data_IF_853356770855
#
_entry.id   IF_853356770855
#
_cell.length_a   1.000
_cell.length_b   1.000
_cell.length_c   1.000
_cell.angle_alpha   90.00
_cell.angle_beta   90.00
_cell.angle_gamma   90.00
#
_symmetry.space_group_name_H-M   'P 1'
#
loop_
_entity.id
_entity.type
_entity.pdbx_description
1 polymer ?
#
# COMPACT_ATOMS: atom_id res chain seq x y z
N UNK A 1 41.63 14.90 21.81
CA UNK A 1 41.52 14.38 20.52
C UNK A 1 41.89 12.70 20.86
N UNK A 2 40.87 12.36 20.17
CA UNK A 2 39.84 12.13 19.21
C UNK A 2 38.41 12.72 19.84
N UNK A 3 38.00 13.64 18.87
CA UNK A 3 36.65 13.89 18.37
C UNK A 3 35.67 12.79 17.25
N UNK A 4 34.77 11.80 18.02
CA UNK A 4 33.81 11.53 17.34
C UNK A 4 32.56 12.43 17.17
N UNK A 5 32.46 12.89 15.96
CA UNK A 5 31.38 13.59 15.52
C UNK A 5 30.44 12.54 14.66
N UNK A 6 29.25 12.49 15.15
CA UNK A 6 27.81 11.25 15.07
C UNK A 6 26.87 12.16 14.83
N UNK A 7 26.50 12.79 14.13
CA UNK A 7 24.73 13.14 13.18
C UNK A 7 23.97 13.61 14.42
N UNK A 8 23.08 14.75 14.06
CA UNK A 8 21.99 15.57 14.72
C UNK A 8 21.11 15.11 14.89
N UNK A 9 20.33 13.95 13.64
CA UNK A 9 19.15 14.02 13.24
C UNK A 9 18.76 12.81 13.36
N UNK A 10 18.57 12.46 14.68
CA UNK A 10 17.75 11.61 15.35
C UNK A 10 16.87 11.72 16.37
N UNK A 11 15.81 12.16 16.08
CA UNK A 11 14.82 12.63 17.12
C UNK A 11 13.88 11.66 17.18
N UNK A 12 14.21 10.77 17.93
CA UNK A 12 13.29 9.59 18.27
C UNK A 12 11.79 10.39 18.81
N UNK A 13 11.23 10.22 17.62
CA UNK A 13 9.65 9.92 18.11
C UNK A 13 8.94 8.76 18.43
N UNK A 14 8.52 8.25 19.63
CA UNK A 14 7.96 7.63 20.11
C UNK A 14 6.19 7.42 20.30
N UNK A 15 5.58 6.24 18.98
CA UNK A 15 4.20 6.67 18.92
C UNK A 15 3.62 5.44 19.73
N UNK A 16 2.58 5.72 20.20
CA UNK A 16 1.81 4.87 21.00
C UNK A 16 0.36 5.36 21.54
N UNK A 17 -0.34 4.96 21.45
CA UNK A 17 -1.73 4.67 21.75
C UNK A 17 -2.37 3.42 22.68
N UNK A 18 -1.73 3.44 23.83
CA UNK A 18 -2.67 2.75 25.20
C UNK A 18 -2.37 3.62 25.90
N UNK A 19 -3.73 4.43 26.76
CA UNK A 19 -3.80 5.74 27.40
C UNK A 19 -2.63 5.78 28.52
N UNK A 20 -1.43 6.46 28.60
CA UNK A 20 -0.92 6.58 30.00
C UNK A 20 0.13 8.63 29.40
N UNK A 21 -0.40 8.65 30.69
CA UNK A 21 0.23 10.19 30.43
C UNK A 21 1.70 10.18 30.45
N UNK A 22 2.73 10.82 29.51
CA UNK A 22 4.27 10.41 30.10
C UNK A 22 4.51 11.85 30.14
N UNK A 23 5.26 12.12 31.33
CA UNK A 23 5.73 13.39 32.02
C UNK A 23 7.10 13.68 31.48
N UNK A 24 7.86 14.39 30.57
CA UNK A 24 8.99 14.65 30.31
C UNK A 24 8.92 15.83 30.29
N UNK A 25 10.43 16.75 31.53
CA UNK A 25 10.42 18.07 31.71
C UNK A 25 9.74 19.00 31.84
N UNK A 26 8.29 18.30 32.60
CA UNK A 26 7.54 19.24 33.45
C UNK A 26 6.58 19.54 32.10
N UNK A 27 6.79 19.30 30.51
CA UNK A 27 5.60 19.68 30.02
C UNK A 27 4.77 18.46 29.85
N UNK A 28 3.45 18.56 29.59
CA UNK A 28 1.95 17.55 29.70
C UNK A 28 2.23 17.92 28.06
N UNK A 29 2.36 16.73 27.50
CA UNK A 29 2.04 16.39 25.34
C UNK A 29 0.51 15.48 26.02
N UNK A 30 -0.75 15.66 25.38
CA UNK A 30 -1.46 15.12 25.08
C UNK A 30 -1.53 14.08 24.16
N UNK A 31 -1.80 12.78 24.04
CA UNK A 31 -1.74 11.68 22.90
C UNK A 31 -2.10 12.30 21.65
N UNK A 32 -2.61 13.38 21.76
CA UNK A 32 -3.06 13.91 20.02
C UNK A 32 -2.25 14.19 18.62
N UNK A 33 -1.22 15.15 19.58
CA UNK A 33 -0.33 15.88 18.54
C UNK A 33 0.96 15.53 17.74
N UNK A 34 0.99 13.74 18.33
CA UNK A 34 2.32 13.46 17.77
C UNK A 34 2.07 12.93 16.34
N UNK A 35 0.58 11.70 16.46
CA UNK A 35 -0.06 11.19 15.28
C UNK A 35 -0.91 11.66 14.63
N UNK A 36 -0.99 13.33 15.34
CA UNK A 36 -1.49 14.36 14.12
C UNK A 36 -0.25 14.76 13.56
N UNK A 37 1.18 14.98 13.85
CA UNK A 37 2.10 15.66 13.39
C UNK A 37 2.69 14.51 12.41
N UNK A 38 2.48 13.15 12.51
CA UNK A 38 3.13 12.04 11.43
C UNK A 38 1.86 12.10 10.24
N UNK A 39 0.60 11.98 10.89
CA UNK A 39 -0.62 11.99 9.38
C UNK A 39 -0.23 13.10 8.43
N UNK A 40 -0.13 14.16 9.43
CA UNK A 40 0.27 15.50 8.44
C UNK A 40 1.61 15.31 7.35
N UNK A 41 2.80 14.90 7.81
CA UNK A 41 3.91 14.58 7.29
C UNK A 41 3.93 13.87 5.76
N UNK A 42 2.85 12.77 6.45
CA UNK A 42 2.28 11.81 5.52
C UNK A 42 1.65 12.15 4.59
N UNK A 43 0.81 13.25 4.62
CA UNK A 43 0.05 14.17 3.73
C UNK A 43 0.73 15.21 2.81
N UNK A 44 1.68 15.68 3.69
CA UNK A 44 2.74 16.53 2.99
C UNK A 44 3.69 15.80 2.22
N UNK A 45 3.89 13.97 2.37
CA UNK A 45 4.73 14.05 1.23
C UNK A 45 4.47 12.90 -0.02
N UNK A 46 3.29 12.99 0.18
CA UNK A 46 1.89 11.93 -1.05
C UNK A 46 0.84 13.10 -1.70
N UNK A 47 0.97 13.98 -1.65
CA UNK A 47 0.05 15.29 -1.39
C UNK A 47 -0.12 15.79 -3.33
N UNK A 48 0.98 15.12 -4.41
CA UNK A 48 1.02 15.11 -5.31
C UNK A 48 0.82 14.04 -6.22
N UNK A 49 0.45 12.91 -5.31
CA UNK A 49 0.03 11.49 -5.95
C UNK A 49 -1.13 11.11 -6.40
N UNK A 50 -1.44 10.84 -7.61
CA UNK A 50 -3.08 10.53 -7.81
C UNK A 50 -2.55 8.91 -8.76
N UNK A 51 -3.89 8.15 -8.63
CA UNK A 51 -3.75 7.24 -9.69
C UNK A 51 -3.99 7.26 -10.78
N UNK A 52 -4.76 8.44 -11.68
CA UNK A 52 -4.75 8.43 -13.35
C UNK A 52 -5.11 7.31 -13.81
N UNK A 53 -4.72 6.92 -15.11
CA UNK A 53 -5.51 6.00 -15.92
C UNK A 53 -4.63 4.65 -16.09
N UNK A 54 -4.08 4.49 -14.36
CA UNK A 54 -3.40 3.41 -13.90
C UNK A 54 -4.12 2.02 -13.59
N UNK A 55 -3.56 1.19 -13.51
CA UNK A 55 -4.17 0.13 -13.09
C UNK A 55 -4.68 -0.41 -11.69
N UNK A 56 -5.86 -0.60 -11.05
CA UNK A 56 -6.77 -0.31 -10.16
C UNK A 56 -6.06 -1.63 -9.09
N UNK A 57 -6.08 -1.29 -7.86
CA UNK A 57 -6.24 -3.07 -7.30
C UNK A 57 -7.10 -4.32 -7.95
N UNK A 58 -8.56 -3.75 -7.60
CA UNK A 58 -9.44 -4.45 -7.70
C UNK A 58 -9.07 -5.02 -9.27
N UNK A 59 -8.76 -4.22 -10.41
CA UNK A 59 -8.37 -4.84 -11.96
C UNK A 59 -6.76 -5.95 -11.48
N UNK A 60 -5.90 -5.29 -11.16
CA UNK A 60 -4.92 -6.58 -10.83
C UNK A 60 -5.32 -7.63 -9.67
N UNK A 61 -6.07 -7.48 -8.68
CA UNK A 61 -6.99 -8.88 -7.94
C UNK A 61 -7.59 -9.80 -8.64
N UNK A 62 -8.47 -8.96 -9.70
CA UNK A 62 -9.45 -9.69 -10.45
C UNK A 62 -8.43 -10.48 -11.52
N UNK A 63 -7.14 -9.68 -12.02
CA UNK A 63 -6.59 -10.36 -13.19
C UNK A 63 -5.72 -11.27 -12.49
N UNK A 64 -4.98 -11.49 -10.86
CA UNK A 64 -4.51 -12.66 -10.59
C UNK A 64 -5.55 -13.56 -10.15
N UNK A 65 -6.78 -13.58 -10.11
CA UNK A 65 -7.64 -14.55 -9.48
C UNK A 65 -8.12 -14.92 -11.00
N UNK A 66 -8.25 -14.12 -11.72
CA UNK A 66 -8.41 -14.73 -13.60
C UNK A 66 -7.25 -14.90 -14.44
N UNK A 67 -6.61 -15.51 -13.96
CA UNK A 67 -5.78 -16.01 -14.68
C UNK A 67 -4.88 -15.20 -16.03
N UNK A 68 -4.67 -13.93 -15.66
CA UNK A 68 -4.41 -13.17 -17.00
C UNK A 68 -2.78 -12.85 -16.67
N UNK A 69 -2.13 -13.76 -16.07
CA UNK A 69 -0.55 -13.44 -15.72
C UNK A 69 0.08 -14.88 -16.49
N UNK A 70 -0.49 -15.26 -17.31
CA UNK A 70 0.30 -15.96 -18.43
C UNK A 70 0.47 -15.22 -19.68
N UNK A 71 0.00 -14.12 -19.80
CA UNK A 71 1.37 -13.71 -21.09
C UNK A 71 0.88 -12.29 -20.84
N UNK A 72 2.39 -11.68 -20.32
CA UNK A 72 2.82 -10.03 -20.32
C UNK A 72 1.87 -9.05 -20.90
N UNK A 73 1.02 -8.30 -20.62
CA UNK A 73 1.12 -6.72 -20.85
C UNK A 73 0.88 -6.74 -22.34
N UNK A 74 -0.25 -7.48 -22.98
CA UNK A 74 -0.74 -6.84 -24.52
C UNK A 74 -2.33 -7.01 -24.42
N UNK A 75 -2.79 -5.73 -23.62
CA UNK A 75 -4.09 -5.10 -23.57
C UNK A 75 -5.15 -6.99 -23.18
N UNK A 76 -6.09 -6.37 -22.10
CA UNK A 76 -6.72 -8.14 -21.70
C UNK A 76 -7.61 -8.37 -22.15
N UNK A 77 -8.11 -7.90 -23.86
CA UNK A 77 -9.24 -8.18 -23.95
C UNK A 77 -8.66 -8.82 -25.87
N UNK A 78 -7.85 -9.42 -25.80
CA UNK A 78 -7.31 -9.98 -27.18
C UNK A 78 -8.31 -10.61 -28.29
N UNK A 79 -9.04 -10.01 -28.93
CA UNK A 79 -10.37 -10.74 -29.75
C UNK A 79 -10.00 -12.18 -29.93
N UNK A 80 -8.79 -13.17 -29.80
CA UNK A 80 -8.46 -14.20 -30.74
C UNK A 80 -7.94 -14.84 -29.79
N UNK A 81 -8.49 -14.75 -28.14
CA UNK A 81 -7.91 -15.80 -27.22
C UNK A 81 -9.29 -16.70 -27.71
N UNK A 82 -8.68 -18.21 -27.83
CA UNK A 82 -9.75 -19.56 -28.09
C UNK A 82 -9.73 -20.22 -26.54
N UNK A 83 -10.66 -20.36 -25.75
CA UNK A 83 -10.79 -20.86 -24.46
C UNK A 83 -11.48 -19.96 -23.53
N UNK A 84 -10.88 -20.93 -22.18
CA UNK A 84 -11.30 -19.87 -20.63
C UNK A 84 -10.87 -18.52 -20.76
N UNK A 85 -10.63 -17.66 -21.76
CA UNK A 85 -10.48 -16.20 -21.79
C UNK A 85 -11.56 -15.54 -22.69
N UNK A 86 -12.29 -16.11 -23.19
CA UNK A 86 -13.59 -15.38 -23.92
C UNK A 86 -13.70 -14.67 -23.00
N UNK A 87 -14.02 -13.42 -23.77
CA UNK A 87 -15.19 -12.26 -23.13
C UNK A 87 -16.31 -13.06 -22.15
N UNK A 88 -16.69 -13.81 -22.80
CA UNK A 88 -18.33 -14.70 -22.07
C UNK A 88 -17.45 -15.32 -20.86
N UNK A 89 -16.62 -15.63 -21.01
CA UNK A 89 -16.18 -16.51 -19.80
C UNK A 89 -15.75 -15.38 -18.30
N UNK A 90 -15.16 -14.56 -18.66
CA UNK A 90 -14.51 -13.41 -17.92
C UNK A 90 -15.96 -12.72 -17.25
N UNK A 91 -16.81 -12.68 -18.34
CA UNK A 91 -18.37 -11.69 -17.75
C UNK A 91 -19.07 -12.59 -17.02
N UNK A 92 -18.83 -14.19 -17.10
CA UNK A 92 -19.60 -15.16 -16.15
C UNK A 92 -18.84 -15.18 -14.89
N UNK A 93 -17.74 -15.35 -14.84
CA UNK A 93 -16.85 -15.20 -13.85
C UNK A 93 -17.40 -14.19 -12.89
N UNK A 94 -17.78 -12.90 -13.33
CA UNK A 94 -17.55 -11.58 -12.49
C UNK A 94 -19.25 -11.25 -12.02
N UNK A 95 -20.03 -12.33 -13.05
CA UNK A 95 -21.31 -12.38 -12.53
C UNK A 95 -21.52 -13.32 -11.65
N UNK A 96 -20.79 -14.56 -11.14
CA UNK A 96 -20.80 -15.26 -9.88
C UNK A 96 -19.91 -15.12 -8.99
N UNK A 97 -18.89 -14.15 -8.75
CA UNK A 97 -17.89 -13.47 -7.95
C UNK A 97 -18.40 -12.77 -7.02
N UNK A 98 -18.18 -12.65 -5.45
CA UNK A 98 -18.05 -11.85 -4.34
C UNK A 98 -18.01 -10.24 -4.86
N UNK A 99 -18.44 -9.80 -5.57
CA UNK A 99 -17.77 -8.37 -5.67
C UNK A 99 -19.05 -7.77 -5.61
N UNK A 100 -18.79 -6.33 -5.28
CA UNK A 100 -19.91 -5.98 -4.98
C UNK A 100 -20.72 -5.47 -6.22
N UNK A 101 -22.05 -4.72 -6.52
CA UNK A 101 -22.38 -5.11 -7.53
C UNK A 101 -21.91 -3.73 -8.38
N UNK A 102 -21.42 -2.98 -7.81
CA UNK A 102 -20.84 -1.53 -8.75
C UNK A 102 -19.76 -2.32 -9.09
N UNK A 103 -18.88 -2.56 -8.45
CA UNK A 103 -17.30 -3.36 -8.99
C UNK A 103 -17.89 -4.26 -10.13
N UNK A 104 -18.55 -4.92 -10.13
CA UNK A 104 -19.23 -5.94 -10.98
C UNK A 104 -19.40 -4.73 -12.47
N UNK A 105 -20.46 -3.47 -12.21
CA UNK A 105 -20.70 -3.00 -13.13
C UNK A 105 -19.30 -2.42 -14.16
N UNK A 106 -17.97 -1.94 -13.41
CA UNK A 106 -17.00 -1.16 -13.83
C UNK A 106 -15.88 -2.57 -14.51
N UNK A 107 -15.88 -3.37 -13.93
CA UNK A 107 -15.72 -4.65 -14.62
C UNK A 107 -15.80 -4.69 -16.02
N UNK A 108 -17.34 -5.42 -16.02
CA UNK A 108 -18.06 -5.53 -17.18
C UNK A 108 -17.56 -4.52 -18.39
N UNK A 109 -17.79 -2.83 -18.01
CA UNK A 109 -17.73 -2.20 -19.01
C UNK A 109 -16.14 -2.18 -19.67
N UNK A 110 -15.25 -2.00 -18.32
CA UNK A 110 -13.63 -2.34 -19.02
C UNK A 110 -14.24 -3.26 -20.06
N UNK A 111 -13.93 -4.55 -19.58
CA UNK A 111 -13.75 -6.12 -20.56
C UNK A 111 -14.71 -5.34 -21.84
N UNK A 112 -16.00 -4.91 -21.57
CA UNK A 112 -16.94 -4.73 -22.64
C UNK A 112 -15.92 -3.67 -23.69
N UNK A 113 -15.89 -2.63 -23.08
CA UNK A 113 -15.34 -1.54 -24.08
C UNK A 113 -13.77 -1.62 -24.52
N UNK A 114 -12.95 -2.48 -23.80
CA UNK A 114 -11.70 -3.07 -24.17
C UNK A 114 -10.81 -1.97 -23.61
N UNK A 115 -10.64 -1.45 -21.86
CA UNK A 115 -10.36 -0.11 -21.08
C UNK A 115 -10.02 -0.46 -20.19
N UNK A 116 -9.66 0.33 -19.20
CA UNK A 116 -8.89 -0.26 -17.90
C UNK A 116 -10.56 0.00 -16.98
N UNK A 117 -10.20 -0.77 -15.64
CA UNK A 117 -11.39 -0.20 -15.05
C UNK A 117 -11.28 0.89 -14.07
N UNK A 118 -12.58 1.78 -14.21
CA UNK A 118 -12.46 2.72 -13.60
C UNK A 118 -12.30 3.35 -12.07
N UNK A 119 -11.45 3.70 -11.85
CA UNK A 119 -10.84 4.71 -10.18
C UNK A 119 -12.04 5.12 -9.75
N UNK A 120 -12.12 4.76 -8.44
CA UNK A 120 -13.54 5.70 -7.85
C UNK A 120 -12.88 6.64 -7.20
N UNK A 121 -11.99 6.41 -6.83
CA UNK A 121 -10.60 7.43 -5.37
C UNK A 121 -9.98 8.22 -6.50
N UNK A 122 -10.52 9.38 -6.57
CA UNK A 122 -9.69 10.96 -6.82
C UNK A 122 -8.21 10.85 -6.07
N UNK A 123 -8.81 10.60 -4.88
CA UNK A 123 -7.49 10.75 -3.53
C UNK A 123 -7.21 9.47 -3.44
N UNK A 124 -6.00 9.55 -2.61
CA UNK A 124 -5.32 8.07 -1.85
C UNK A 124 -6.37 8.10 -0.69
N UNK A 125 -6.60 9.51 0.26
CA UNK A 125 -7.39 9.49 1.23
C UNK A 125 -8.72 8.99 1.52
N UNK A 126 -9.13 8.76 -0.22
CA UNK A 126 -10.80 8.35 0.08
C UNK A 126 -10.65 6.58 -0.19
N UNK A 127 -9.91 6.18 -0.71
CA UNK A 127 -9.51 4.89 -0.55
C UNK A 127 -9.81 3.89 0.66
N UNK A 128 -10.77 2.95 0.67
CA UNK A 128 -10.90 2.34 2.70
C UNK A 128 -10.28 1.69 2.05
N UNK A 129 -9.80 0.76 4.03
CA UNK A 129 -9.44 0.30 4.49
C UNK A 129 -9.99 -1.10 3.58
N UNK A 130 -10.80 -1.77 3.97
CA UNK A 130 -12.02 -2.73 3.60
C UNK A 130 -11.61 -2.93 1.46
N UNK A 131 -11.25 -1.61 1.14
CA UNK A 131 -10.80 -2.16 -0.23
C UNK A 131 -9.50 -2.72 -0.16
N UNK A 132 -8.41 -2.21 0.30
CA UNK A 132 -7.08 -2.19 0.50
C UNK A 132 -6.92 -3.42 0.84
N UNK A 133 -8.11 -4.15 1.72
CA UNK A 133 -7.61 -5.10 2.15
C UNK A 133 -8.53 -6.33 1.68
N UNK A 134 -9.65 -5.93 0.88
CA UNK A 134 -10.24 -7.27 -0.09
C UNK A 134 -9.38 -7.49 -1.55
N UNK A 135 -8.70 -6.21 -2.03
CA UNK A 135 -7.83 -6.59 -3.02
C UNK A 135 -6.01 -6.38 -2.76
N UNK A 136 -6.18 -7.50 -2.12
CA UNK A 136 -4.94 -7.54 -1.25
C UNK A 136 -3.63 -8.21 -2.47
N UNK A 137 -3.76 -8.92 -2.95
CA UNK A 137 -3.78 -9.35 -4.13
C UNK A 137 -2.73 -8.44 -5.35
N UNK A 138 -3.89 -7.93 -5.73
CA UNK A 138 -3.58 -6.34 -6.07
C UNK A 138 -2.06 -5.74 -6.10
N UNK A 139 -1.32 -5.88 -4.82
CA UNK A 139 -0.27 -5.14 -4.80
C UNK A 139 0.70 -5.91 -4.94
N UNK A 140 0.82 -6.79 -5.45
CA UNK A 140 2.03 -7.54 -6.02
C UNK A 140 2.08 -7.34 -7.53
N UNK A 141 1.37 -6.80 -8.08
CA UNK A 141 0.91 -6.50 -9.67
C UNK A 141 0.83 -5.14 -9.89
N UNK A 142 0.13 -4.53 -9.12
CA UNK A 142 -0.01 -2.93 -9.76
C UNK A 142 1.69 -2.60 -10.08
N UNK A 143 1.47 -1.56 -10.94
CA UNK A 143 2.42 -0.47 -11.37
C UNK A 143 3.01 0.52 -10.00
N UNK A 144 4.41 1.15 -10.40
CA UNK A 144 4.89 1.71 -9.34
C UNK A 144 4.13 2.61 -8.47
N UNK A 145 3.89 3.53 -9.47
CA UNK A 145 2.69 4.67 -9.64
C UNK A 145 1.17 4.65 -8.55
N UNK A 146 0.89 2.83 -8.90
CA UNK A 146 -0.52 2.76 -7.90
C UNK A 146 0.30 2.43 -7.14
N UNK A 147 1.45 1.53 -6.83
CA UNK A 147 2.20 1.46 -5.43
C UNK A 147 2.18 2.43 -4.46
N UNK A 148 2.43 3.06 -5.05
CA UNK A 148 2.72 4.43 -4.42
C UNK A 148 1.16 5.47 -3.96
N UNK A 149 0.37 5.59 -5.07
CA UNK A 149 -0.67 5.71 -4.89
C UNK A 149 -1.61 5.22 -3.72
N UNK A 150 -1.49 3.85 -3.44
CA UNK A 150 -2.68 2.73 -2.41
C UNK A 150 -1.45 3.06 -0.89
N UNK A 151 0.19 3.23 -1.17
CA UNK A 151 0.56 3.24 -0.09
C UNK A 151 0.46 3.84 1.66
N UNK A 152 0.21 5.28 0.95
CA UNK A 152 -0.15 6.59 2.40
C UNK A 152 -1.97 6.09 2.21
N UNK A 153 -2.42 5.60 1.93
CA UNK A 153 -3.82 5.03 2.37
C UNK A 153 -3.65 4.03 3.48
N UNK A 154 -2.76 3.02 3.04
CA UNK A 154 -2.87 2.02 4.35
C UNK A 154 -1.93 2.41 4.96
N UNK A 155 -0.60 3.34 5.23
CA UNK A 155 -0.47 3.73 6.10
C UNK A 155 -0.74 4.27 7.39
N UNK A 156 -2.32 5.25 6.82
CA UNK A 156 -2.80 6.24 7.48
C UNK A 156 -3.74 5.36 8.01
N UNK A 157 -4.29 3.77 7.56
CA UNK A 157 -5.42 3.38 8.51
C UNK A 157 -4.39 2.52 9.67
N UNK A 158 -3.75 2.21 9.24
CA UNK A 158 -2.60 1.32 10.01
C UNK A 158 -2.04 1.96 11.66
N UNK A 159 -1.69 3.28 10.97
CA UNK A 159 -1.39 4.01 12.11
C UNK A 159 -2.29 4.42 12.79
N UNK A 160 -3.62 4.62 12.56
CA UNK A 160 -4.59 5.41 12.90
C UNK A 160 -5.15 4.03 13.92
N UNK A 161 -5.19 2.37 13.52
CA UNK A 161 -5.95 1.30 13.91
C UNK A 161 -5.00 0.53 14.11
N UNK A 162 -4.83 -0.24 15.00
CA UNK A 162 -3.49 -1.40 14.99
C UNK A 162 -4.43 -2.63 14.74
N UNK A 163 -6.17 -2.61 15.13
CA UNK A 163 -6.25 -3.85 14.51
C UNK A 163 -6.57 -4.03 13.11
N UNK A 164 -6.08 -3.26 12.05
CA UNK A 164 -6.29 -3.28 10.74
C UNK A 164 -4.77 -4.71 10.76
N UNK A 165 -3.95 -4.55 11.19
CA UNK A 165 -2.82 -5.67 10.91
C UNK A 165 -3.29 -6.92 11.13
N UNK A 166 -4.67 -7.25 11.89
CA UNK A 166 -5.36 -8.41 11.45
C UNK A 166 -5.56 -8.92 9.91
N UNK A 167 -5.83 -7.77 9.07
CA UNK A 167 -6.12 -8.02 7.32
C UNK A 167 -4.64 -8.62 6.92
N UNK A 168 -5.05 -8.60 5.58
CA UNK A 168 -3.54 -9.01 4.86
C UNK A 168 -3.00 -7.84 3.78
N UNK A 169 -3.54 -6.94 3.91
CA UNK A 169 -3.46 -5.21 3.17
C UNK A 169 -1.52 -5.26 3.43
N UNK A 170 -1.39 -5.41 5.12
CA UNK A 170 -0.21 -5.34 5.14
C UNK A 170 0.92 -5.90 4.42
N UNK A 171 0.92 -7.24 4.63
CA UNK A 171 1.58 -8.18 4.28
C UNK A 171 1.77 -8.30 2.66
N UNK A 172 0.47 -8.04 1.91
CA UNK A 172 0.73 -8.20 0.52
C UNK A 172 1.55 -6.77 0.27
N UNK A 173 1.12 -5.64 0.42
CA UNK A 173 1.85 -4.36 0.82
C UNK A 173 3.26 -4.66 1.30
N UNK A 174 4.12 -5.08 2.05
CA UNK A 174 5.17 -5.00 2.50
C UNK A 174 5.94 -6.17 1.54
N UNK A 175 5.26 -7.40 1.17
CA UNK A 175 5.19 -8.40 0.11
C UNK A 175 6.43 -7.52 -0.85
N UNK A 176 5.39 -6.74 -1.49
CA UNK A 176 5.92 -5.69 -2.98
C UNK A 176 6.90 -5.02 -2.75
N UNK A 177 6.84 -4.70 -1.79
CA UNK A 177 8.48 -4.21 -1.36
C UNK A 177 9.66 -4.80 -1.28
N UNK A 178 9.30 -6.17 -0.81
CA UNK A 178 10.22 -6.88 -0.70
C UNK A 178 10.63 -7.96 -1.65
N UNK A 179 9.92 -8.01 -2.79
CA UNK A 179 10.32 -8.88 -4.41
C UNK A 179 11.17 -8.25 -5.03
N UNK A 180 12.37 -9.75 -5.11
CA UNK A 180 13.84 -9.25 -5.68
C UNK A 180 13.72 -9.74 -7.37
N UNK A 181 14.03 -8.75 -8.07
CA UNK A 181 15.21 -8.23 -9.02
C UNK A 181 14.20 -8.40 -10.39
N UNK A 182 14.50 -7.61 -11.13
CA UNK A 182 15.33 -7.49 -12.56
C UNK A 182 15.67 -5.99 -13.11
N UNK A 183 14.72 -4.95 -11.94
CA UNK A 183 15.74 -3.94 -11.96
C UNK A 183 14.62 -3.08 -10.74
N UNK A 184 15.71 -3.12 -9.41
CA UNK A 184 15.82 -2.71 -8.03
C UNK A 184 14.87 -1.29 -8.10
N UNK A 185 14.98 -0.48 -9.26
CA UNK A 185 14.70 0.88 -9.93
C UNK A 185 13.59 1.18 -10.53
N UNK A 186 12.56 -0.20 -10.51
CA UNK A 186 11.71 -0.27 -11.65
C UNK A 186 10.42 -0.75 -10.44
N UNK A 187 10.69 -1.50 -9.19
CA UNK A 187 9.57 -1.84 -8.80
C UNK A 187 9.18 -0.72 -7.75
N UNK A 188 9.49 0.28 -7.26
CA UNK A 188 8.81 1.27 -6.47
C UNK A 188 9.70 2.85 -6.74
N UNK A 189 8.75 3.52 -7.14
CA UNK A 189 9.63 4.85 -6.95
C UNK A 189 9.18 6.35 -6.05
N UNK A 190 9.36 5.73 -4.71
CA UNK A 190 9.14 6.71 -3.63
C UNK A 190 10.06 7.82 -3.96
N UNK A 191 9.87 9.19 -3.54
CA UNK A 191 10.52 9.99 -3.44
C UNK A 191 11.42 10.02 -2.29
N UNK A 192 12.48 10.70 -2.49
CA UNK A 192 12.99 10.95 -0.74
C UNK A 192 12.64 11.29 0.41
N UNK A 193 11.48 12.22 0.23
CA UNK A 193 10.60 12.43 1.31
C UNK A 193 9.34 11.27 1.69
N UNK A 194 9.53 10.83 0.24
CA UNK A 194 8.21 9.34 0.47
C UNK A 194 9.10 8.54 1.23
N UNK A 195 10.33 8.13 0.92
CA UNK A 195 11.01 7.01 1.61
C UNK A 195 11.20 7.35 3.13
N UNK A 196 11.44 8.91 3.60
CA UNK A 196 11.51 8.85 4.87
C UNK A 196 9.68 8.57 5.20
N UNK A 197 9.41 9.26 5.56
CA UNK A 197 8.08 8.91 5.83
C UNK A 197 7.39 7.01 5.94
N UNK A 198 7.50 6.00 4.86
CA UNK A 198 7.74 4.84 5.19
C UNK A 198 8.86 4.54 5.91
N UNK A 199 10.08 4.70 5.84
CA UNK A 199 10.75 4.33 6.84
C UNK A 199 10.37 4.65 8.32
N UNK A 200 9.91 5.93 8.48
CA UNK A 200 9.12 6.67 9.97
C UNK A 200 8.51 5.36 9.97
N UNK A 201 7.60 5.10 9.40
CA UNK A 201 6.32 4.14 9.67
C UNK A 201 6.61 2.68 9.94
N UNK A 202 7.84 2.10 9.33
CA UNK A 202 8.42 0.89 9.76
C UNK A 202 9.05 0.87 11.07
N UNK A 203 9.94 2.07 11.28
CA UNK A 203 10.54 1.89 12.46
C UNK A 203 9.55 1.86 13.39
N UNK A 204 8.80 2.65 13.68
CA UNK A 204 7.61 2.92 14.62
C UNK A 204 6.98 1.48 14.61
N UNK A 205 6.62 0.52 13.71
CA UNK A 205 5.91 -0.95 13.92
C UNK A 205 7.20 -1.71 14.83
N UNK A 206 8.19 -1.59 14.41
CA UNK A 206 9.40 -2.32 15.21
C UNK A 206 9.72 -1.74 16.86
N UNK A 207 9.13 -0.55 17.24
CA UNK A 207 8.92 0.30 18.57
C UNK A 207 7.71 -0.53 19.18
N UNK A 208 6.64 -0.74 18.30
CA UNK A 208 5.06 -1.05 18.77
C UNK A 208 4.91 -2.87 19.46
N UNK A 209 4.59 -2.52 20.52
CA UNK A 209 4.94 -3.85 21.09
C UNK A 209 3.39 -4.95 20.86
N UNK A 210 2.41 -3.89 20.72
CA UNK A 210 0.92 -4.41 19.84
C UNK A 210 1.29 -4.84 18.60
N UNK A 211 1.78 -3.68 18.01
CA UNK A 211 2.14 -4.49 16.07
C UNK A 211 2.59 -5.54 16.39
N UNK A 212 3.94 -5.86 16.80
CA UNK A 212 4.61 -7.02 17.08
C UNK A 212 3.59 -7.93 16.99
N UNK A 213 2.85 -8.35 17.28
CA UNK A 213 1.97 -9.78 17.48
C UNK A 213 1.75 -9.58 16.53
N UNK A 214 1.30 -8.90 15.13
CA UNK A 214 0.86 -9.15 14.16
C UNK A 214 1.43 -8.79 12.76
N UNK A 215 2.84 -8.38 12.86
CA UNK A 215 3.71 -8.54 11.86
C UNK A 215 5.02 -9.58 11.68
N UNK A 216 5.23 -10.05 10.55
CA UNK A 216 6.50 -10.34 10.98
C UNK A 216 7.51 -9.36 10.56
N UNK A 217 8.62 -9.67 12.02
CA UNK A 217 9.41 -8.71 12.12
C UNK A 217 10.75 -8.86 11.32
N UNK A 218 10.94 -9.63 10.51
CA UNK A 218 11.92 -9.87 9.93
C UNK A 218 11.65 -9.45 8.60
N UNK A 219 10.62 -9.39 8.10
CA UNK A 219 10.11 -8.58 6.94
C UNK A 219 10.41 -7.20 6.91
N UNK A 220 10.17 -6.55 8.27
CA UNK A 220 10.06 -5.14 7.91
C UNK A 220 11.42 -4.75 8.77
N UNK A 221 12.29 -5.44 8.79
CA UNK A 221 13.69 -5.18 9.06
C UNK A 221 14.33 -5.55 7.58
N UNK A 222 14.15 -6.22 6.94
CA UNK A 222 14.40 -6.31 5.45
C UNK A 222 13.98 -5.33 4.61
N UNK A 223 12.75 -4.51 5.11
CA UNK A 223 12.55 -3.46 3.88
C UNK A 223 12.79 -2.18 4.81
N UNK A 224 13.03 -1.68 5.75
CA UNK A 224 14.42 -0.97 6.29
C UNK A 224 15.17 -0.70 5.59
N UNK A 225 16.09 -2.13 5.26
CA UNK A 225 17.59 -1.59 4.78
C UNK A 225 17.14 -1.92 3.30
N UNK A 226 15.96 -2.09 2.56
CA UNK A 226 15.60 -1.80 0.95
C UNK A 226 15.49 -0.14 0.60
N UNK A 227 15.06 0.37 1.78
CA UNK A 227 15.11 1.29 1.74
C UNK A 227 15.74 2.58 1.61
N UNK A 228 17.05 2.15 2.66
CA UNK A 228 18.31 2.74 2.98
C UNK A 228 19.12 2.62 1.75
N UNK A 229 18.92 1.45 0.78
CA UNK A 229 19.52 1.59 -0.54
C UNK A 229 20.04 2.73 -1.39
N UNK A 230 18.43 3.55 -1.19
CA UNK A 230 18.30 4.41 -2.10
C UNK A 230 18.61 5.84 -1.57
#
# INVERSE_FOLDING_TARGET
MKILVGSPDLVYLLFYSKNKILEIGGKMYELSQVDQIFIQELRDAFDDVQLEDRFTLLEEDFADTSYLRKYPHQHPYDKNSIGYFSKSNLLSEIKNSDLLDDEKRDLILAISEGKRVYNHYQTWEEVPFDYLNKYANGFYFITPEAYIFYTPALILYLASNLEYFKGVAFDSWLSRLLMEEASRESLILFSPLQSIIVRKFLCNLLMNEFALDFIEVGDVKRALEMIDEK
#
